data_IF_305463263100
#
_entry.id   IF_305463263100
#
_cell.length_a   1.000
_cell.length_b   1.000
_cell.length_c   1.000
_cell.angle_alpha   90.00
_cell.angle_beta   90.00
_cell.angle_gamma   90.00
#
_symmetry.space_group_name_H-M   'P 1'
#
loop_
_entity.id
_entity.type
_entity.pdbx_description
1 polymer ?
#
# COMPACT_ATOMS: atom_id res chain seq x y z
N UNK A 1 -0.44 -20.21 20.40
CA UNK A 1 -1.20 -18.51 20.15
C UNK A 1 -0.18 -18.81 18.78
N UNK A 2 -1.27 -18.33 18.18
CA UNK A 2 -0.96 -18.25 16.26
C UNK A 2 -0.10 -17.29 16.53
N UNK A 3 0.26 -17.04 14.94
CA UNK A 3 1.34 -16.12 14.55
C UNK A 3 0.48 -14.62 14.34
N UNK A 4 -0.68 -14.15 14.43
CA UNK A 4 -1.50 -13.21 13.97
C UNK A 4 -1.65 -12.83 15.72
N UNK A 5 -2.11 -13.43 16.11
CA UNK A 5 -2.15 -12.86 18.06
C UNK A 5 -0.73 -12.25 18.33
N UNK A 6 0.32 -13.10 18.34
CA UNK A 6 1.55 -12.87 18.50
C UNK A 6 1.83 -11.87 17.46
N UNK A 7 1.88 -11.40 16.48
CA UNK A 7 1.88 -10.09 15.87
C UNK A 7 1.23 -9.01 16.52
N UNK A 8 -0.13 -9.43 16.58
CA UNK A 8 -0.88 -7.61 17.61
C UNK A 8 -0.57 -7.83 19.00
N UNK A 9 -0.44 -8.68 19.70
CA UNK A 9 -0.04 -8.19 21.01
C UNK A 9 1.83 -7.25 21.03
N UNK A 10 2.02 -8.09 20.14
CA UNK A 10 3.60 -7.41 20.08
C UNK A 10 3.93 -5.77 19.27
N UNK A 11 2.78 -5.42 18.48
CA UNK A 11 2.48 -4.37 17.61
C UNK A 11 2.23 -3.32 18.70
N UNK A 12 0.85 -3.61 19.27
CA UNK A 12 0.37 -2.84 20.77
C UNK A 12 1.59 -2.25 21.71
N UNK A 13 2.58 -3.52 22.11
CA UNK A 13 3.50 -3.79 23.02
C UNK A 13 4.69 -2.41 22.63
N UNK A 14 5.17 -2.61 21.26
CA UNK A 14 6.02 -1.97 20.74
C UNK A 14 5.80 -0.48 20.03
N UNK A 15 4.42 -0.30 19.81
CA UNK A 15 4.51 0.68 18.70
C UNK A 15 3.36 1.26 19.15
N UNK A 16 2.97 1.71 21.01
CA UNK A 16 1.87 2.74 21.37
C UNK A 16 0.38 2.56 20.86
N UNK A 17 -0.17 1.49 20.64
CA UNK A 17 -1.22 1.34 19.99
C UNK A 17 -1.18 2.27 18.57
N UNK A 18 -0.26 2.12 17.62
CA UNK A 18 -0.28 3.14 16.32
C UNK A 18 -1.09 1.91 15.67
N UNK A 19 -1.75 2.29 13.81
CA UNK A 19 -2.42 1.55 13.68
C UNK A 19 -1.66 0.96 12.99
N UNK A 20 -2.36 -0.74 12.45
CA UNK A 20 -1.56 -1.46 11.86
C UNK A 20 -0.70 -1.28 10.50
N UNK A 21 0.05 -1.90 10.46
CA UNK A 21 1.30 -1.70 8.78
C UNK A 21 0.43 -1.50 7.52
N UNK A 22 0.84 -0.92 6.67
CA UNK A 22 0.49 -1.30 5.43
C UNK A 22 1.44 -1.86 5.03
N UNK A 23 1.25 -3.56 4.48
CA UNK A 23 1.93 -4.04 3.68
C UNK A 23 1.58 -4.09 2.16
N UNK A 24 3.32 -3.93 1.33
CA UNK A 24 2.73 -4.16 -0.31
C UNK A 24 3.96 -4.93 -0.67
N UNK A 25 3.79 -5.24 -2.03
CA UNK A 25 4.58 -6.51 -2.73
C UNK A 25 4.56 -6.08 -3.94
N UNK A 26 5.44 -6.35 -4.76
CA UNK A 26 5.86 -6.35 -6.45
C UNK A 26 5.40 -7.56 -6.94
N UNK A 27 4.41 -7.47 -7.81
CA UNK A 27 4.21 -9.27 -8.67
C UNK A 27 3.94 -8.21 -10.03
N UNK A 28 4.20 -9.44 -11.09
CA UNK A 28 3.88 -9.57 -12.33
C UNK A 28 2.30 -10.16 -12.67
N UNK A 29 1.97 -10.88 -11.57
CA UNK A 29 0.75 -11.32 -12.00
C UNK A 29 -0.66 -10.68 -11.57
N UNK A 30 -1.20 -10.66 -12.21
CA UNK A 30 -2.62 -9.92 -12.27
C UNK A 30 -3.58 -10.63 -11.28
N UNK A 31 -4.59 -9.60 -10.66
CA UNK A 31 -5.64 -10.56 -9.95
C UNK A 31 -5.93 -10.25 -8.56
N UNK A 32 -4.56 -9.71 -7.69
CA UNK A 32 -4.12 -10.11 -6.27
C UNK A 32 -4.66 -8.66 -5.65
N UNK A 33 -5.01 -7.65 -6.05
CA UNK A 33 -5.68 -6.46 -5.98
C UNK A 33 -6.93 -5.55 -7.22
N UNK A 34 -7.33 -4.45 -6.22
CA UNK A 34 -8.00 -3.82 -7.53
C UNK A 34 -7.15 -2.73 -8.49
N UNK A 35 -6.68 -3.11 -9.71
CA UNK A 35 -5.99 -2.29 -10.80
C UNK A 35 -6.76 -0.68 -10.34
N UNK A 36 -5.74 0.15 -10.13
CA UNK A 36 -6.30 1.77 -9.78
C UNK A 36 -5.86 1.99 -11.46
N UNK A 37 -7.04 2.99 -11.91
CA UNK A 37 -7.38 3.59 -13.11
C UNK A 37 -6.25 5.17 -12.45
N UNK A 38 -5.45 5.65 -13.86
CA UNK A 38 -5.15 6.55 -13.80
C UNK A 38 -6.27 7.85 -13.60
N UNK A 39 -5.60 8.56 -12.61
CA UNK A 39 -6.57 9.62 -12.63
C UNK A 39 -7.88 9.16 -11.42
N UNK A 40 -8.25 8.08 -10.69
CA UNK A 40 -9.11 7.32 -9.87
C UNK A 40 -8.62 7.80 -8.39
N UNK A 41 -7.52 7.74 -8.15
CA UNK A 41 -6.51 8.19 -7.26
C UNK A 41 -6.17 9.79 -6.64
N UNK A 42 -5.76 10.01 -5.60
CA UNK A 42 -4.92 11.20 -5.40
C UNK A 42 -3.58 11.22 -6.33
N UNK A 43 -3.07 11.77 -6.86
CA UNK A 43 -2.12 12.03 -7.72
C UNK A 43 -1.03 11.44 -7.01
N UNK A 44 -0.73 11.30 -5.93
CA UNK A 44 0.69 10.94 -4.80
C UNK A 44 0.52 9.66 -4.08
N UNK A 45 1.01 8.84 -4.47
CA UNK A 45 0.72 7.55 -4.01
C UNK A 45 0.61 7.31 -2.58
N UNK A 46 1.16 8.25 -1.31
CA UNK A 46 0.86 8.31 0.04
C UNK A 46 -0.54 9.05 0.05
N UNK A 47 -1.26 9.58 -0.64
CA UNK A 47 -2.81 10.26 -0.52
C UNK A 47 -3.39 8.77 -1.65
N UNK A 48 -3.27 8.21 -1.91
CA UNK A 48 -3.64 6.96 -2.48
C UNK A 48 -3.76 5.59 -1.15
N UNK A 49 -2.47 5.98 -0.17
CA UNK A 49 -3.08 4.98 0.79
C UNK A 49 -3.85 5.05 2.05
N UNK A 50 -4.54 6.15 1.71
CA UNK A 50 -5.37 6.36 2.56
C UNK A 50 -6.73 5.07 2.83
N UNK A 51 -6.72 4.98 1.44
CA UNK A 51 -7.96 3.97 1.43
C UNK A 51 -7.39 2.15 1.84
N UNK A 52 -6.25 2.49 1.45
CA UNK A 52 -5.27 1.44 1.59
C UNK A 52 -5.82 1.11 3.42
N UNK A 53 -5.36 1.97 4.11
CA UNK A 53 -5.41 2.38 5.45
C UNK A 53 -6.86 1.79 5.46
N UNK A 54 -8.02 2.12 4.91
CA UNK A 54 -9.28 1.64 5.20
C UNK A 54 -9.97 0.12 4.99
N UNK A 55 -8.71 -0.65 4.26
CA UNK A 55 -9.04 -1.95 4.27
C UNK A 55 -9.13 -2.42 2.86
N UNK A 56 -8.92 -1.31 1.70
CA UNK A 56 -9.56 -1.20 0.46
C UNK A 56 -8.01 -1.65 -0.50
N UNK A 57 -7.62 -3.16 -1.03
CA UNK A 57 -6.37 -3.63 -1.60
C UNK A 57 -6.11 -2.58 -2.76
N UNK A 58 -5.28 -2.02 -2.93
CA UNK A 58 -4.76 -1.12 -4.73
C UNK A 58 -3.93 -1.83 -4.98
N UNK A 59 -4.01 -2.06 -6.51
CA UNK A 59 -2.38 -2.41 -7.06
C UNK A 59 -2.41 -1.04 -8.55
N UNK A 60 -1.32 -0.65 -8.37
CA UNK A 60 -0.54 0.28 -9.07
C UNK A 60 0.75 -0.10 -10.42
N UNK A 61 0.72 0.77 -11.13
CA UNK A 61 1.81 0.66 -11.96
C UNK A 61 1.76 1.56 -13.02
N UNK A 62 2.73 1.76 -13.60
CA UNK A 62 3.48 2.91 -14.13
C UNK A 62 2.95 4.10 -14.64
N UNK A 63 1.71 4.16 -15.17
CA UNK A 63 0.03 4.80 -15.67
C UNK A 63 -0.49 5.09 -14.48
N UNK A 64 -0.77 4.63 -13.61
CA UNK A 64 -1.66 4.80 -12.39
C UNK A 64 -0.83 5.46 -11.07
N UNK A 65 0.30 5.68 -11.25
CA UNK A 65 1.14 6.59 -10.21
C UNK A 65 1.11 7.63 -11.04
N UNK A 66 0.59 9.10 -10.35
CA UNK A 66 0.61 10.25 -11.30
C UNK A 66 1.31 11.26 -10.34
N UNK A 67 2.54 11.11 -9.55
CA UNK A 67 3.39 11.75 -9.38
C UNK A 67 4.87 11.21 -9.68
N UNK A 68 5.91 12.41 -10.33
CA UNK A 68 6.81 11.85 -10.41
C UNK A 68 7.71 11.32 -9.81
N UNK A 69 7.59 11.43 -8.30
CA UNK A 69 8.44 11.00 -7.30
C UNK A 69 7.75 10.02 -7.06
N UNK A 70 6.51 9.33 -6.74
CA UNK A 70 5.82 8.10 -7.08
C UNK A 70 6.34 7.07 -8.03
N UNK A 71 6.33 7.20 -9.17
CA UNK A 71 7.34 6.77 -10.35
C UNK A 71 9.00 6.49 -9.89
N UNK A 72 9.12 7.34 -9.68
CA UNK A 72 10.70 7.32 -9.25
C UNK A 72 10.89 5.78 -8.09
N UNK A 73 10.37 6.20 -6.94
CA UNK A 73 10.44 5.50 -5.75
C UNK A 73 9.92 4.41 -5.49
N UNK A 74 8.99 3.88 -6.72
CA UNK A 74 8.18 2.85 -7.07
C UNK A 74 8.66 1.65 -7.78
N UNK A 75 9.84 2.88 -8.36
CA UNK A 75 10.79 1.64 -9.32
C UNK A 75 9.70 1.56 -10.74
N UNK A 76 8.96 2.61 -11.12
CA UNK A 76 8.54 2.65 -12.54
C UNK A 76 9.41 4.31 -13.68
N UNK A 77 10.14 4.53 -13.06
CA UNK A 77 10.99 5.28 -13.35
C UNK A 77 12.48 5.27 -12.75
N UNK A 78 13.37 5.95 -13.66
CA UNK A 78 14.41 5.84 -13.31
C UNK A 78 14.84 7.83 -12.77
#
# INVERSE_FOLDING_TARGET
>A
MDIKDKFISLWQRYFDNAELPIVFYYTSEEGHAKPVKPGSVPRCVIGALARVREGEPLSFDANSVGCFGGKRYLGFAD
#
